data_IF_753894572634
#
_entry.id   IF_753894572634
#
_cell.length_a   1.000
_cell.length_b   1.000
_cell.length_c   1.000
_cell.angle_alpha   90.00
_cell.angle_beta   90.00
_cell.angle_gamma   90.00
#
_symmetry.space_group_name_H-M   'P 1'
#
loop_
_entity.id
_entity.type
_entity.pdbx_description
1 polymer ?
#
# COMPACT_ATOMS: atom_id res chain seq x y z
N UNK A 1 -22.73 27.78 22.48
CA UNK A 1 -22.14 26.71 22.72
C UNK A 1 -22.99 25.31 23.03
N UNK A 2 -22.57 24.39 22.27
CA UNK A 2 -23.29 23.22 22.03
C UNK A 2 -22.77 22.16 23.61
N UNK A 3 -23.33 21.73 24.10
CA UNK A 3 -22.73 21.17 25.44
C UNK A 3 -23.36 19.65 24.26
N UNK A 4 -21.38 19.34 23.87
CA UNK A 4 -20.90 17.84 23.76
C UNK A 4 -21.34 16.83 24.57
N UNK A 5 -23.19 15.92 24.35
CA UNK A 5 -22.70 14.82 25.54
C UNK A 5 -20.89 13.97 25.62
N UNK A 6 -21.23 13.71 26.70
CA UNK A 6 -19.77 12.61 27.11
C UNK A 6 -20.01 11.64 26.16
N UNK A 7 -21.20 11.19 25.25
CA UNK A 7 -21.38 9.89 25.08
C UNK A 7 -20.71 10.05 23.26
N UNK A 8 -21.30 11.76 23.13
CA UNK A 8 -20.78 11.82 21.59
C UNK A 8 -19.39 11.88 21.43
N UNK A 9 -18.67 12.36 22.54
CA UNK A 9 -17.28 12.48 22.30
C UNK A 9 -16.45 11.24 22.62
N UNK A 10 -17.18 10.28 23.66
CA UNK A 10 -15.98 9.30 23.41
C UNK A 10 -16.60 8.25 22.34
N UNK A 11 -17.32 8.49 21.37
CA UNK A 11 -17.84 7.79 20.65
C UNK A 11 -16.74 8.20 18.95
N UNK A 12 -16.80 9.86 18.80
CA UNK A 12 -15.80 10.62 18.06
C UNK A 12 -14.35 9.58 18.08
N UNK A 13 -14.10 9.50 19.74
CA UNK A 13 -12.84 8.62 20.31
C UNK A 13 -12.18 7.63 19.49
N UNK A 14 -13.54 6.89 19.74
CA UNK A 14 -13.75 5.55 19.57
C UNK A 14 -13.24 5.34 18.04
N UNK A 15 -14.40 6.00 16.84
CA UNK A 15 -14.31 6.30 15.28
C UNK A 15 -12.50 6.39 15.31
N UNK A 16 -12.22 7.42 15.72
CA UNK A 16 -10.76 7.95 15.47
C UNK A 16 -9.89 6.85 15.44
N UNK A 17 -9.69 6.20 16.74
CA UNK A 17 -8.69 4.56 17.30
C UNK A 17 -8.99 3.98 15.93
N UNK A 18 -10.23 3.57 15.48
CA UNK A 18 -10.33 2.57 14.39
C UNK A 18 -9.94 2.94 13.11
N UNK A 19 -10.16 4.29 12.77
CA UNK A 19 -10.03 4.61 11.56
C UNK A 19 -8.05 4.61 11.54
N UNK A 20 -7.50 5.33 13.02
CA UNK A 20 -5.73 5.22 13.20
C UNK A 20 -5.54 3.87 12.98
N UNK A 21 -6.19 2.63 13.42
CA UNK A 21 -5.60 1.06 13.07
C UNK A 21 -5.79 0.45 12.29
N UNK A 22 -6.66 1.16 11.33
CA UNK A 22 -6.93 1.15 9.63
C UNK A 22 -5.65 2.03 8.71
N UNK A 23 -5.44 3.18 9.09
CA UNK A 23 -4.46 3.28 8.31
C UNK A 23 -2.99 2.59 8.83
N UNK A 24 -2.81 2.32 10.15
CA UNK A 24 -1.70 1.49 10.26
C UNK A 24 -1.35 0.50 9.23
N UNK A 25 -2.62 0.03 9.59
CA UNK A 25 -2.99 -1.44 8.57
C UNK A 25 -2.05 -1.20 6.84
N UNK A 26 -2.54 -0.22 6.17
CA UNK A 26 -2.29 0.31 5.09
C UNK A 26 -0.91 0.95 4.75
N UNK A 27 -0.54 1.34 5.92
CA UNK A 27 0.89 2.08 5.90
C UNK A 27 1.87 0.57 5.88
N UNK A 28 1.41 -0.17 6.67
CA UNK A 28 2.08 -1.77 6.40
C UNK A 28 2.54 -1.68 5.46
N UNK A 29 1.27 -1.75 4.45
CA UNK A 29 1.14 -2.65 3.06
C UNK A 29 1.78 -2.01 2.24
N UNK A 30 1.93 -0.34 2.26
CA UNK A 30 2.69 0.13 1.35
C UNK A 30 4.08 0.28 1.16
N UNK A 31 4.43 -0.19 3.04
CA UNK A 31 5.89 -0.86 3.42
C UNK A 31 6.46 -1.87 2.73
N UNK A 32 5.72 -2.97 2.94
CA UNK A 32 5.75 -4.24 1.91
C UNK A 32 5.85 -3.82 0.57
N UNK A 33 4.49 -3.38 0.13
CA UNK A 33 5.13 -2.92 -1.56
C UNK A 33 6.31 -2.04 -1.78
N UNK A 34 6.92 -1.65 -0.98
CA UNK A 34 8.32 -0.74 -1.02
C UNK A 34 9.67 -1.85 -1.23
N UNK A 35 9.40 -2.77 -0.41
CA UNK A 35 10.27 -3.90 0.13
C UNK A 35 10.11 -5.26 -1.09
N UNK A 36 9.14 -5.76 -1.82
CA UNK A 36 8.84 -6.08 -2.58
C UNK A 36 9.15 -5.23 -4.09
N UNK A 37 8.78 -4.09 -4.11
CA UNK A 37 9.75 -3.52 -5.38
C UNK A 37 11.38 -3.90 -5.33
N UNK A 38 12.09 -3.26 -4.36
CA UNK A 38 13.32 -3.65 -3.87
C UNK A 38 14.10 -4.66 -4.29
N UNK A 39 12.97 -5.68 -4.07
CA UNK A 39 13.42 -7.17 -4.26
C UNK A 39 13.53 -7.24 -5.93
N UNK A 40 12.59 -7.12 -6.28
CA UNK A 40 12.09 -6.78 -7.59
C UNK A 40 13.13 -6.21 -8.96
N UNK A 41 13.71 -4.93 -8.21
CA UNK A 41 14.79 -4.53 -8.69
C UNK A 41 16.31 -5.14 -8.79
N UNK A 42 16.50 -6.00 -7.93
CA UNK A 42 17.67 -6.60 -7.14
C UNK A 42 17.67 -8.12 -8.33
N UNK A 43 15.78 -8.64 -8.27
CA UNK A 43 15.65 -9.96 -8.83
C UNK A 43 16.77 -9.36 -10.78
N UNK A 44 15.99 -8.22 -11.44
CA UNK A 44 16.44 -7.73 -12.90
C UNK A 44 17.87 -7.85 -12.97
N UNK A 45 18.54 -7.12 -11.89
CA UNK A 45 20.24 -6.70 -11.82
C UNK A 45 20.95 -8.33 -11.59
N UNK A 46 20.46 -9.47 -11.15
CA UNK A 46 20.75 -10.96 -11.00
C UNK A 46 20.60 -11.34 -12.42
N UNK A 47 19.40 -11.08 -12.83
CA UNK A 47 19.34 -11.70 -14.49
C UNK A 47 20.07 -11.03 -15.70
N UNK A 48 20.88 -9.95 -15.24
CA UNK A 48 21.02 -9.36 -16.76
C UNK A 48 22.17 -9.95 -16.42
N UNK A 49 22.67 -10.37 -15.09
CA UNK A 49 24.55 -10.64 -14.80
C UNK A 49 24.32 -11.84 -15.23
N UNK A 50 23.26 -12.99 -14.99
CA UNK A 50 23.64 -14.22 -15.19
C UNK A 50 24.03 -14.54 -16.43
N UNK A 51 25.24 -14.89 -17.00
CA UNK A 51 26.03 -15.33 -17.83
C UNK A 51 25.18 -16.59 -18.59
N UNK A 52 25.08 -18.14 -17.90
CA UNK A 52 24.31 -19.05 -18.12
C UNK A 52 23.07 -19.35 -18.45
N UNK A 53 22.32 -18.56 -18.30
CA UNK A 53 20.94 -17.89 -19.07
C UNK A 53 21.02 -17.97 -20.97
N UNK A 54 19.95 -18.81 -21.74
CA UNK A 54 19.64 -18.57 -22.51
C UNK A 54 18.97 -16.89 -22.83
N UNK A 55 19.11 -16.16 -24.03
CA UNK A 55 18.75 -14.66 -23.56
C UNK A 55 17.40 -14.37 -23.75
N UNK A 56 16.31 -15.82 -24.57
CA UNK A 56 15.15 -16.27 -24.84
C UNK A 56 14.48 -16.26 -22.93
N UNK A 57 15.43 -16.63 -22.01
CA UNK A 57 15.03 -17.84 -20.92
C UNK A 57 14.93 -16.32 -19.98
N UNK A 58 15.80 -15.30 -20.08
CA UNK A 58 15.85 -13.73 -19.62
C UNK A 58 14.91 -13.14 -19.76
N UNK A 59 14.69 -13.00 -21.06
CA UNK A 59 13.79 -12.31 -21.63
C UNK A 59 11.90 -12.63 -20.68
N UNK A 60 11.84 -14.12 -20.56
CA UNK A 60 10.82 -14.17 -20.45
C UNK A 60 10.49 -14.52 -18.93
N UNK A 61 11.75 -14.46 -18.14
CA UNK A 61 11.53 -14.16 -16.74
C UNK A 61 11.35 -12.77 -16.23
N UNK A 62 12.19 -11.70 -17.29
CA UNK A 62 12.06 -10.26 -17.31
C UNK A 62 10.56 -10.28 -17.77
N UNK A 63 9.84 -10.52 -18.27
CA UNK A 63 8.26 -10.37 -18.72
C UNK A 63 7.63 -11.04 -17.19
N UNK A 64 7.88 -12.11 -16.77
CA UNK A 64 7.02 -12.27 -15.31
C UNK A 64 7.13 -11.41 -14.07
N UNK A 65 8.28 -11.19 -14.45
CA UNK A 65 8.54 -10.11 -12.98
C UNK A 65 8.06 -8.82 -13.27
N UNK A 66 8.20 -8.22 -14.75
CA UNK A 66 7.15 -6.59 -14.63
C UNK A 66 5.54 -7.22 -14.47
N UNK A 67 4.93 -8.79 -14.83
CA UNK A 67 3.69 -8.71 -14.68
C UNK A 67 3.58 -9.01 -13.06
N UNK A 68 4.54 -9.41 -12.47
CA UNK A 68 4.28 -9.06 -11.17
C UNK A 68 4.52 -7.95 -10.24
N UNK A 69 5.36 -7.04 -10.65
CA UNK A 69 5.65 -5.59 -10.15
C UNK A 69 4.22 -5.12 -10.56
N UNK A 70 3.38 -5.31 -12.16
CA UNK A 70 2.34 -4.62 -11.99
C UNK A 70 1.31 -5.16 -11.80
N UNK A 71 1.19 -6.15 -10.44
CA UNK A 71 0.15 -6.59 -9.75
C UNK A 71 0.35 -6.14 -8.80
N UNK A 72 1.44 -5.71 -8.33
CA UNK A 72 1.28 -5.22 -7.09
C UNK A 72 1.52 -3.43 -6.73
N UNK A 73 1.96 -3.16 -7.94
CA UNK A 73 1.11 -1.64 -8.26
C UNK A 73 -0.30 -1.34 -7.84
N UNK A 74 -0.30 -2.42 -8.63
CA UNK A 74 -2.12 -1.68 -8.90
C UNK A 74 -2.74 -1.92 -7.42
N UNK A 75 -2.36 -3.11 -6.70
CA UNK A 75 -2.29 -3.26 -5.40
C UNK A 75 -2.32 -2.23 -4.80
N UNK A 76 -1.51 -1.40 -4.43
CA UNK A 76 -0.33 -0.18 -3.97
C UNK A 76 -1.78 0.74 -3.97
N UNK A 77 -1.67 1.14 -5.41
CA UNK A 77 -3.05 1.96 -5.93
C UNK A 77 -3.71 2.12 -5.09
N UNK A 78 -4.73 0.83 -5.02
CA UNK A 78 -5.76 0.86 -5.13
C UNK A 78 -6.25 0.71 -2.75
N UNK A 79 -4.69 1.11 -2.23
CA UNK A 79 -4.68 1.03 -0.92
C UNK A 79 -4.60 2.17 -0.63
N UNK A 80 -3.67 3.39 -1.38
CA UNK A 80 -3.44 4.52 -1.31
C UNK A 80 -4.97 5.23 -1.86
N UNK A 81 -5.91 4.64 -2.56
CA UNK A 81 -7.18 5.43 -3.02
C UNK A 81 -7.93 4.75 -1.75
N UNK A 82 -7.95 3.81 -1.34
CA UNK A 82 -9.14 3.46 0.06
C UNK A 82 -8.38 4.43 1.34
N UNK A 83 -6.98 4.40 1.57
CA UNK A 83 -6.60 5.46 2.74
C UNK A 83 -6.97 6.46 2.10
N UNK A 84 -6.81 7.56 1.40
CA UNK A 84 -7.01 8.90 1.08
C UNK A 84 -8.63 9.19 0.96
N UNK A 85 -9.26 7.97 0.77
CA UNK A 85 -11.02 8.42 0.97
C UNK A 85 -11.24 8.34 1.98
N UNK A 86 -10.81 7.58 3.22
CA UNK A 86 -11.08 7.21 4.09
C UNK A 86 -10.33 8.37 5.57
N UNK A 87 -9.60 8.60 4.68
CA UNK A 87 -9.31 10.17 5.58
C UNK A 87 -9.62 11.55 4.87
N UNK A 88 -9.93 11.25 3.83
CA UNK A 88 -11.37 12.51 3.34
C UNK A 88 -12.58 12.78 4.52
N UNK A 89 -12.86 11.69 3.95
CA UNK A 89 -13.96 11.36 4.66
C UNK A 89 -14.58 11.89 6.53
N UNK A 90 -13.50 11.17 7.17
CA UNK A 90 -13.04 11.22 8.59
C UNK A 90 -13.00 12.93 8.98
N UNK A 91 -11.91 13.75 7.97
CA UNK A 91 -11.68 15.01 7.77
C UNK A 91 -13.27 15.81 7.75
N UNK A 92 -13.89 15.27 6.91
CA UNK A 92 -15.30 16.26 6.71
C UNK A 92 -16.07 15.76 7.72
N UNK A 93 -16.25 14.96 8.55
CA UNK A 93 -16.81 14.97 9.69
C UNK A 93 -16.34 15.51 11.04
N UNK A 94 -15.04 15.83 10.85
CA UNK A 94 -14.52 16.90 12.12
C UNK A 94 -14.69 18.32 11.48
N UNK A 95 -14.93 18.41 10.78
CA UNK A 95 -15.19 19.85 10.62
C UNK A 95 -16.98 20.57 10.27
#
# INVERSE_FOLDING_TARGET
MTELRLEDVIGELAEGVTLQAEISQQRLALEGGAVALTELVQAWERLETCEPLAYEDKVTIQLDLLQDAGSILKLLDTILALSYHMLKVHRQHLG
#
